data_IF_428530882118
#
_entry.id   IF_428530882118
#
_cell.length_a   1.000
_cell.length_b   1.000
_cell.length_c   1.000
_cell.angle_alpha   90.00
_cell.angle_beta   90.00
_cell.angle_gamma   90.00
#
_symmetry.space_group_name_H-M   'P 1'
#
loop_
_entity.id
_entity.type
_entity.pdbx_description
1 polymer ?
#
# COMPACT_ATOMS: atom_id res chain seq x y z
N UNK A 1 1.31 27.28 28.85
CA UNK A 1 2.25 26.09 28.99
C UNK A 1 2.20 24.78 28.19
N UNK A 2 2.97 24.78 27.34
CA UNK A 2 2.83 22.91 26.02
C UNK A 2 3.63 22.22 27.15
N UNK A 3 2.54 20.56 27.60
CA UNK A 3 3.45 19.89 27.67
C UNK A 3 4.71 19.49 27.14
N UNK A 4 6.04 19.18 27.39
CA UNK A 4 7.03 18.69 26.77
C UNK A 4 6.32 17.06 26.53
N UNK A 5 6.60 16.51 25.37
CA UNK A 5 6.39 15.23 25.16
C UNK A 5 7.57 14.56 25.76
N UNK A 6 7.33 13.05 26.60
CA UNK A 6 8.80 12.79 26.79
C UNK A 6 8.53 11.52 26.56
N UNK A 7 10.17 11.56 26.15
CA UNK A 7 10.53 9.37 25.68
C UNK A 7 9.49 8.67 26.67
N UNK A 8 9.22 7.53 26.31
CA UNK A 8 8.73 6.64 26.73
C UNK A 8 10.12 5.61 26.70
N UNK A 9 10.34 4.91 27.42
CA UNK A 9 11.75 3.75 26.90
C UNK A 9 11.16 3.01 27.86
N UNK A 10 10.99 1.43 27.54
CA UNK A 10 11.00 0.13 27.93
C UNK A 10 12.25 -0.74 27.51
N UNK A 11 12.78 -1.73 28.46
CA UNK A 11 13.63 -3.07 28.25
C UNK A 11 12.35 -4.16 27.72
N UNK A 12 13.02 -4.50 26.87
CA UNK A 12 12.15 -5.88 26.35
C UNK A 12 13.11 -6.94 27.50
N UNK A 13 12.26 -8.10 27.75
CA UNK A 13 12.12 -9.29 28.33
C UNK A 13 13.60 -10.21 27.34
N UNK A 14 14.27 -10.78 27.95
CA UNK A 14 14.86 -11.55 27.51
C UNK A 14 14.12 -12.98 26.69
N UNK A 15 13.26 -13.24 27.47
CA UNK A 15 12.36 -14.42 27.21
C UNK A 15 11.44 -14.27 25.98
N UNK A 16 11.45 -14.79 25.15
CA UNK A 16 10.38 -14.68 24.06
C UNK A 16 8.38 -15.54 24.65
N UNK A 17 8.63 -16.44 25.77
CA UNK A 17 7.97 -16.49 26.02
C UNK A 17 6.81 -15.83 27.36
N UNK A 18 7.94 -14.96 28.39
CA UNK A 18 7.51 -14.21 28.97
C UNK A 18 7.61 -12.61 27.62
N UNK A 19 7.85 -12.18 26.92
CA UNK A 19 7.82 -11.41 26.05
C UNK A 19 6.16 -11.57 25.40
N UNK A 20 5.56 -12.84 25.34
CA UNK A 20 4.73 -12.98 24.29
C UNK A 20 3.32 -13.11 25.46
N UNK A 21 3.93 -13.32 26.81
CA UNK A 21 2.76 -13.08 27.83
C UNK A 21 2.22 -11.83 28.78
N UNK A 22 3.46 -11.57 28.67
CA UNK A 22 2.97 -10.20 30.02
C UNK A 22 3.64 -8.58 29.00
N UNK A 23 4.18 -8.59 27.90
CA UNK A 23 4.64 -7.30 27.36
C UNK A 23 3.34 -6.71 26.78
N UNK A 24 3.22 -5.17 27.60
CA UNK A 24 2.42 -4.66 27.27
C UNK A 24 2.81 -2.68 26.84
N UNK A 25 3.02 -2.27 25.60
CA UNK A 25 3.66 -1.35 25.60
C UNK A 25 2.73 -0.28 24.69
N UNK A 26 2.65 1.04 25.14
CA UNK A 26 1.75 2.15 24.43
C UNK A 26 2.78 2.82 23.45
N UNK A 27 2.95 2.66 22.09
CA UNK A 27 4.17 3.13 21.54
C UNK A 27 3.54 4.15 20.94
N UNK A 28 4.08 5.16 20.94
CA UNK A 28 4.18 6.74 19.85
C UNK A 28 4.49 6.24 18.95
N UNK A 29 4.15 7.35 17.48
CA UNK A 29 4.12 7.03 16.21
C UNK A 29 6.03 7.56 16.01
N UNK A 30 6.71 7.20 16.44
CA UNK A 30 8.43 7.24 16.15
C UNK A 30 8.89 6.71 17.03
N UNK A 31 9.92 6.46 17.14
CA UNK A 31 10.97 5.43 18.43
C UNK A 31 11.82 4.31 17.35
N UNK A 32 12.86 3.91 18.16
CA UNK A 32 13.91 3.19 17.74
C UNK A 32 14.04 1.89 18.79
N UNK A 33 14.39 1.22 18.63
CA UNK A 33 15.10 0.16 19.46
C UNK A 33 16.31 -0.67 19.10
N UNK A 34 17.25 -0.23 20.24
CA UNK A 34 18.86 -0.74 20.41
C UNK A 34 19.09 -1.47 21.58
N UNK A 35 19.80 -2.46 21.09
CA UNK A 35 20.50 -3.44 22.54
C UNK A 35 18.95 -3.41 23.27
N UNK A 36 18.13 -4.19 23.01
CA UNK A 36 16.43 -4.67 23.86
C UNK A 36 15.59 -3.47 24.41
N UNK A 37 16.33 -2.36 24.43
CA UNK A 37 15.66 -0.96 24.93
C UNK A 37 14.98 -0.41 23.54
N UNK A 38 13.88 0.13 23.97
CA UNK A 38 12.71 0.60 22.72
C UNK A 38 12.81 2.33 23.33
N UNK A 39 12.84 2.86 22.40
CA UNK A 39 12.55 4.47 22.62
C UNK A 39 11.77 4.76 21.73
N UNK A 40 10.60 5.47 22.43
CA UNK A 40 9.61 5.83 21.75
C UNK A 40 9.02 7.08 22.54
N UNK A 41 8.58 7.91 21.21
CA UNK A 41 8.54 9.86 21.46
C UNK A 41 7.24 9.98 20.05
N UNK A 42 6.39 10.82 20.50
CA UNK A 42 5.68 11.18 20.04
C UNK A 42 5.99 12.65 18.88
N UNK A 43 6.09 11.80 17.86
CA UNK A 43 6.50 12.98 16.83
C UNK A 43 5.16 14.00 16.12
N UNK A 44 5.67 14.90 15.60
CA UNK A 44 4.81 15.89 14.30
C UNK A 44 5.35 15.91 13.63
N UNK A 45 4.86 15.61 12.01
CA UNK A 45 5.51 15.89 11.22
C UNK A 45 6.10 17.56 10.78
N UNK A 46 7.30 17.56 10.50
CA UNK A 46 7.81 19.32 10.33
C UNK A 46 8.54 19.38 8.23
N UNK A 47 7.00 19.16 7.84
CA UNK A 47 7.51 19.22 5.85
C UNK A 47 6.45 20.31 5.87
N UNK A 48 7.33 21.22 4.98
CA UNK A 48 6.80 22.20 4.75
C UNK A 48 7.09 22.47 2.92
N UNK A 49 7.76 21.39 2.29
CA UNK A 49 7.85 21.50 0.99
C UNK A 49 6.65 20.76 0.64
N UNK A 50 6.60 20.65 -1.15
CA UNK A 50 5.28 20.08 -1.73
C UNK A 50 4.70 18.94 -1.75
N UNK A 51 3.60 18.46 -1.42
CA UNK A 51 3.11 17.29 -1.13
C UNK A 51 2.95 16.84 -2.57
N UNK A 52 2.78 15.58 -3.15
CA UNK A 52 3.36 15.04 -4.12
C UNK A 52 1.52 14.03 -4.39
N UNK A 53 0.12 14.05 -4.52
CA UNK A 53 -0.67 13.74 -4.95
C UNK A 53 -0.56 12.66 -6.14
N UNK A 54 -1.97 11.43 -5.77
CA UNK A 54 -1.96 10.59 -6.73
C UNK A 54 -2.30 11.41 -8.24
N UNK A 55 -3.00 12.59 -7.94
CA UNK A 55 -3.10 12.73 -9.53
C UNK A 55 -1.75 13.36 -10.30
N UNK A 56 -0.96 14.12 -9.60
CA UNK A 56 0.09 14.74 -10.08
C UNK A 56 0.91 13.43 -10.71
N UNK A 57 1.15 12.45 -9.88
CA UNK A 57 1.66 11.22 -11.03
C UNK A 57 1.11 10.70 -11.95
N UNK A 58 -0.12 10.34 -11.98
CA UNK A 58 -0.90 10.23 -12.92
C UNK A 58 -0.86 11.14 -14.46
N UNK A 59 -0.95 9.65 -16.08
CA UNK A 59 -0.83 10.09 -16.83
C UNK A 59 -1.78 11.19 -17.65
N UNK A 60 -1.44 12.06 -18.25
CA UNK A 60 -2.47 13.43 -18.70
C UNK A 60 -2.86 13.00 -19.99
N UNK A 61 -2.13 12.47 -20.98
CA UNK A 61 -2.03 11.24 -22.13
C UNK A 61 -3.23 10.29 -22.39
N UNK A 62 -3.23 9.92 -23.55
CA UNK A 62 -3.82 8.71 -23.91
C UNK A 62 -2.96 7.17 -22.96
N UNK A 63 -3.99 6.57 -22.41
CA UNK A 63 -3.77 5.21 -21.80
C UNK A 63 -3.89 4.03 -22.48
N UNK A 64 -3.26 3.39 -22.44
CA UNK A 64 -3.92 1.81 -23.62
C UNK A 64 -4.84 1.00 -22.74
N UNK A 65 -5.78 0.54 -23.85
CA UNK A 65 -6.71 -0.09 -22.98
C UNK A 65 -6.87 -1.00 -22.10
N UNK A 66 -5.45 -1.73 -22.65
CA UNK A 66 -5.30 -2.80 -21.76
C UNK A 66 -4.80 -2.72 -19.82
N UNK A 67 -5.21 -1.39 -19.84
CA UNK A 67 -4.99 -0.60 -18.54
C UNK A 67 -7.23 -0.54 -18.24
N UNK A 68 -7.65 -0.48 -18.69
CA UNK A 68 -9.27 -0.17 -18.63
C UNK A 68 -9.29 -1.39 -18.16
N UNK A 69 -10.62 -1.34 -17.12
CA UNK A 69 -10.91 -2.69 -16.11
C UNK A 69 -12.71 -2.56 -16.56
N UNK A 70 -12.78 -4.05 -17.64
CA UNK A 70 -13.84 -4.01 -17.88
C UNK A 70 -15.32 -4.14 -16.98
N UNK A 71 -16.81 -3.66 -16.95
CA UNK A 71 -17.76 -3.54 -16.16
C UNK A 71 -17.80 -4.78 -15.37
N UNK A 72 -17.81 -6.20 -16.11
CA UNK A 72 -18.06 -7.19 -15.77
C UNK A 72 -16.83 -7.49 -14.23
N UNK A 73 -15.69 -7.32 -14.48
CA UNK A 73 -15.41 -7.18 -13.86
C UNK A 73 -15.36 -5.95 -12.50
N UNK A 74 -15.52 -4.88 -12.48
CA UNK A 74 -16.20 -4.29 -11.46
C UNK A 74 -16.86 -4.08 -10.49
N UNK A 75 -18.06 -4.41 -11.45
CA UNK A 75 -19.57 -4.88 -10.22
C UNK A 75 -20.20 -6.19 -9.94
N UNK A 76 -20.30 -6.84 -8.96
CA UNK A 76 -21.39 -8.22 -9.12
C UNK A 76 -22.80 -7.44 -8.91
N UNK A 77 -22.96 -6.57 -8.72
CA UNK A 77 -24.32 -5.60 -7.93
C UNK A 77 -24.08 -4.43 -8.54
N UNK A 78 -25.50 -3.77 -7.74
CA UNK A 78 -25.77 -1.92 -8.06
C UNK A 78 -24.07 -1.58 -7.12
N UNK A 79 -23.21 -0.23 -8.66
CA UNK A 79 -22.17 0.23 -7.43
C UNK A 79 -22.35 1.01 -6.26
N UNK A 80 -23.49 1.27 -6.09
CA UNK A 80 -23.12 1.87 -4.32
C UNK A 80 -23.08 0.97 -3.08
N UNK A 81 -23.16 -0.68 -3.86
CA UNK A 81 -22.77 -1.20 -2.55
C UNK A 81 -21.59 -1.48 -2.40
N UNK A 82 -21.45 -1.30 -1.20
CA UNK A 82 -19.84 -1.64 -0.68
C UNK A 82 -20.01 -2.72 0.33
N UNK A 83 -20.44 -3.74 0.26
CA UNK A 83 -20.84 -4.52 1.68
C UNK A 83 -21.17 -6.23 1.21
N UNK A 84 -21.10 -6.88 1.52
CA UNK A 84 -21.43 -8.43 0.92
C UNK A 84 -21.86 -9.13 2.08
N UNK A 85 -23.02 -9.40 2.99
CA UNK A 85 -23.70 -10.52 3.90
C UNK A 85 -23.74 -11.90 3.27
N UNK A 86 -22.50 -12.80 3.31
CA UNK A 86 -22.56 -14.10 3.13
C UNK A 86 -22.81 -14.87 4.11
N UNK A 87 -23.67 -14.83 5.12
CA UNK A 87 -23.69 -15.45 6.27
C UNK A 87 -24.65 -16.52 5.91
N UNK A 88 -25.80 -16.11 4.92
CA UNK A 88 -26.71 -17.22 4.62
C UNK A 88 -26.67 -18.60 3.30
N UNK A 89 -25.88 -17.27 2.25
CA UNK A 89 -25.73 -17.65 1.22
C UNK A 89 -24.53 -17.28 0.34
N UNK A 90 -23.62 -18.00 -0.41
CA UNK A 90 -22.34 -17.49 -0.39
C UNK A 90 -22.97 -16.96 -2.06
N UNK A 91 -21.55 -15.90 -1.95
CA UNK A 91 -21.62 -15.58 -4.04
C UNK A 91 -20.96 -16.51 -4.67
N UNK A 92 -21.43 -16.49 -6.02
CA UNK A 92 -20.79 -17.35 -6.97
C UNK A 92 -19.23 -17.23 -7.01
N UNK A 93 -18.80 -17.81 -7.70
CA UNK A 93 -17.21 -18.06 -8.06
C UNK A 93 -17.01 -16.76 -8.81
N UNK A 94 -17.75 -16.09 -9.46
CA UNK A 94 -17.74 -15.47 -10.62
C UNK A 94 -17.75 -13.81 -10.41
N UNK A 95 -18.70 -13.67 -8.98
CA UNK A 95 -19.53 -12.26 -8.40
C UNK A 95 -18.30 -12.05 -7.18
N UNK A 96 -17.43 -13.60 -6.73
CA UNK A 96 -16.45 -13.28 -5.94
C UNK A 96 -15.32 -12.72 -6.93
N UNK A 97 -14.64 -12.71 -8.30
CA UNK A 97 -14.41 -12.33 -9.11
C UNK A 97 -14.28 -10.86 -9.38
N UNK A 98 -15.52 -9.81 -9.12
CA UNK A 98 -15.16 -8.57 -9.26
C UNK A 98 -14.64 -7.41 -7.91
N UNK A 99 -14.07 -6.36 -8.71
CA UNK A 99 -13.52 -5.46 -7.80
C UNK A 99 -14.50 -4.86 -6.59
N UNK A 100 -15.53 -4.68 -6.69
CA UNK A 100 -16.69 -4.48 -5.81
C UNK A 100 -16.41 -5.42 -4.77
N UNK A 101 -16.69 -6.53 -4.88
CA UNK A 101 -16.73 -7.54 -4.18
C UNK A 101 -15.04 -7.49 -3.05
N UNK A 102 -14.10 -7.36 -3.76
CA UNK A 102 -12.55 -7.59 -3.33
C UNK A 102 -11.86 -6.67 -2.28
N UNK A 103 -12.49 -5.30 -3.09
CA UNK A 103 -12.70 -3.83 -1.96
C UNK A 103 -13.84 -3.76 -0.95
N UNK A 104 -15.05 -4.46 -1.37
CA UNK A 104 -15.87 -4.28 -0.39
C UNK A 104 -15.76 -4.74 1.05
N UNK A 105 -16.37 -4.23 2.23
CA UNK A 105 -17.03 -5.21 3.33
C UNK A 105 -17.46 -6.59 2.74
N UNK A 106 -16.89 -7.51 4.04
CA UNK A 106 -17.95 -8.88 3.78
C UNK A 106 -18.05 -9.20 4.72
N UNK A 107 -18.81 -10.13 5.14
CA UNK A 107 -19.03 -11.11 6.26
C UNK A 107 -19.46 -12.21 5.59
N UNK A 108 -18.27 -13.00 6.39
CA UNK A 108 -19.31 -14.91 5.81
C UNK A 108 -18.69 -15.95 6.97
N UNK A 109 -19.24 -17.19 7.21
CA UNK A 109 -18.55 -18.14 7.98
C UNK A 109 -17.79 -19.06 7.54
N UNK A 110 -16.63 -19.24 8.64
CA UNK A 110 -15.16 -19.72 8.31
C UNK A 110 -14.84 -21.05 9.41
N UNK A 111 -14.57 -21.38 9.25
CA UNK A 111 -13.81 -22.70 9.90
C UNK A 111 -12.35 -22.92 9.98
N UNK A 112 -11.99 -22.71 11.17
CA UNK A 112 -10.74 -22.29 12.01
C UNK A 112 -10.20 -23.63 11.81
N UNK A 113 -8.69 -23.93 11.29
CA UNK A 113 -7.92 -25.41 11.65
C UNK A 113 -8.37 -26.44 12.78
N UNK A 114 -8.63 -25.68 13.37
CA UNK A 114 -9.32 -26.70 15.10
C UNK A 114 -10.70 -26.86 15.05
N UNK A 115 -11.54 -26.76 13.95
CA UNK A 115 -12.93 -26.95 13.36
C UNK A 115 -13.58 -25.74 14.29
N UNK A 116 -13.63 -25.14 14.88
CA UNK A 116 -14.42 -23.97 15.56
C UNK A 116 -14.87 -23.34 14.45
N UNK A 117 -16.03 -23.06 13.98
CA UNK A 117 -16.68 -21.93 13.46
C UNK A 117 -16.69 -20.47 13.96
N UNK A 118 -16.43 -19.45 13.00
CA UNK A 118 -16.87 -18.02 13.41
C UNK A 118 -17.03 -17.47 12.19
N UNK A 119 -17.55 -16.21 12.63
CA UNK A 119 -17.81 -15.08 11.14
C UNK A 119 -16.72 -14.30 11.12
N UNK A 120 -16.19 -14.53 9.90
CA UNK A 120 -15.04 -13.56 8.92
C UNK A 120 -15.64 -12.15 9.19
N UNK A 121 -15.22 -10.99 9.63
CA UNK A 121 -14.98 -9.57 9.07
C UNK A 121 -14.49 -9.08 8.56
N UNK A 122 -14.34 -8.34 7.22
CA UNK A 122 -13.50 -7.25 6.73
C UNK A 122 -14.30 -6.23 6.59
N UNK A 123 -13.55 -5.09 6.87
CA UNK A 123 -14.24 -3.38 6.66
C UNK A 123 -14.21 -3.30 5.22
N UNK A 124 -15.04 -1.90 4.63
CA UNK A 124 -14.46 -1.97 2.78
C UNK A 124 -13.26 -1.26 2.67
N UNK A 125 -12.39 -1.22 2.04
CA UNK A 125 -11.94 -0.03 1.22
C UNK A 125 -12.85 0.82 0.03
N UNK A 126 -11.90 1.89 -0.07
CA UNK A 126 -12.36 3.09 -1.07
C UNK A 126 -12.60 1.96 -2.76
N UNK A 127 -13.26 1.40 -3.38
CA UNK A 127 -12.69 0.91 -4.99
C UNK A 127 -11.79 1.43 -5.46
N UNK A 128 -11.97 3.34 -5.89
CA UNK A 128 -11.37 3.91 -6.49
C UNK A 128 -10.57 5.22 -5.57
N UNK A 129 -9.56 5.03 -5.62
CA UNK A 129 -8.49 6.11 -5.51
C UNK A 129 -8.76 7.51 -5.57
N UNK A 130 -8.50 8.40 -4.34
CA UNK A 130 -8.90 9.58 -5.05
C UNK A 130 -7.55 10.53 -5.33
N UNK A 131 -7.74 11.44 -6.71
CA UNK A 131 -6.95 12.15 -7.15
C UNK A 131 -6.28 13.40 -6.18
N UNK A 132 -6.79 13.92 -5.14
CA UNK A 132 -6.44 14.90 -4.49
C UNK A 132 -5.72 14.51 -3.28
N UNK A 133 -5.26 13.18 -3.11
CA UNK A 133 -4.72 12.55 -1.86
C UNK A 133 -3.88 11.91 -1.85
N UNK A 134 -2.28 11.73 -1.43
CA UNK A 134 -1.29 10.64 -1.23
C UNK A 134 -1.52 9.24 -1.90
N UNK A 135 -0.74 9.18 -2.57
CA UNK A 135 -0.89 7.51 -3.35
C UNK A 135 -0.60 6.47 -1.60
N UNK A 136 -1.83 5.84 -1.92
CA UNK A 136 -1.58 4.36 -0.52
C UNK A 136 -0.29 4.04 -0.60
N UNK A 137 0.17 2.57 -0.10
CA UNK A 137 1.50 2.61 -0.10
C UNK A 137 1.27 1.22 -0.77
N UNK A 138 1.84 1.42 -1.86
CA UNK A 138 2.11 0.31 -2.99
C UNK A 138 2.84 -1.28 -2.46
N UNK A 139 2.16 -2.10 -3.01
CA UNK A 139 2.57 -3.56 -2.26
C UNK A 139 2.99 -4.42 -3.25
N UNK A 140 3.38 -5.62 -3.67
CA UNK A 140 4.02 -6.11 -4.58
C UNK A 140 2.67 -6.85 -5.05
N UNK A 141 2.06 -7.12 -4.56
CA UNK A 141 0.66 -7.44 -5.40
C UNK A 141 -0.20 -6.26 -6.26
N UNK A 142 0.59 -5.01 -6.90
CA UNK A 142 -0.19 -3.94 -7.36
C UNK A 142 -0.39 -4.26 -9.03
N UNK A 143 0.40 -5.24 -9.44
CA UNK A 143 -0.11 -5.76 -10.75
C UNK A 143 -0.71 -7.50 -10.62
N UNK A 144 -1.84 -7.12 -9.90
CA UNK A 144 -2.39 -8.40 -9.86
C UNK A 144 -4.21 -7.98 -9.43
N UNK A 145 -5.06 -8.92 -9.33
CA UNK A 145 -6.43 -9.05 -8.33
C UNK A 145 -6.03 -8.88 -7.44
N UNK A 146 -5.97 -7.86 -6.21
CA UNK A 146 -5.38 -7.73 -4.83
C UNK A 146 -6.27 -6.77 -4.36
N UNK A 147 -6.72 -6.58 -3.31
CA UNK A 147 -7.81 -6.00 -2.84
C UNK A 147 -6.85 -4.68 -2.31
N UNK A 148 -5.51 -4.41 -2.15
CA UNK A 148 -4.23 -3.22 -2.47
C UNK A 148 -4.31 -2.71 -3.67
N UNK A 149 -5.03 -3.58 -4.77
CA UNK A 149 -4.30 -2.43 -6.02
C UNK A 149 -5.17 -1.36 -6.08
N UNK A 150 -3.78 0.04 -6.49
CA UNK A 150 -4.76 1.07 -6.87
C UNK A 150 -6.02 1.13 -8.23
N UNK A 151 -7.06 1.32 -8.04
CA UNK A 151 -7.95 1.45 -9.11
C UNK A 151 -8.15 3.19 -9.29
N UNK A 152 -7.71 3.51 -10.42
CA UNK A 152 -7.83 5.39 -10.60
C UNK A 152 -9.14 5.20 -11.61
N UNK A 153 -9.67 6.33 -11.71
CA UNK A 153 -10.54 7.11 -12.87
C UNK A 153 -9.32 7.74 -13.75
N UNK A 154 -10.22 7.66 -15.32
CA UNK A 154 -8.82 8.23 -16.19
C UNK A 154 -9.09 9.49 -16.49
N UNK A 155 -7.86 10.34 -16.64
CA UNK A 155 -7.72 11.75 -16.15
C UNK A 155 -8.34 12.14 -17.33
N UNK A 156 -8.60 11.82 -18.79
CA UNK A 156 -9.31 12.38 -20.17
C UNK A 156 -10.42 11.68 -20.23
N UNK A 157 -10.81 10.38 -19.90
CA UNK A 157 -11.91 10.03 -19.96
C UNK A 157 -12.97 9.49 -18.71
N UNK A 158 -12.52 9.26 -18.26
CA UNK A 158 -12.92 9.16 -16.52
C UNK A 158 -13.47 7.94 -16.55
N UNK A 159 -13.01 7.20 -17.34
CA UNK A 159 -13.34 5.18 -17.22
C UNK A 159 -12.28 4.87 -15.81
N UNK A 160 -12.67 4.26 -15.35
CA UNK A 160 -12.24 3.24 -14.98
C UNK A 160 -10.65 2.20 -14.77
N UNK A 161 -9.59 2.43 -14.12
CA UNK A 161 -8.55 1.89 -14.83
C UNK A 161 -7.67 1.38 -13.55
N UNK A 162 -6.72 0.93 -13.90
CA UNK A 162 -5.53 0.27 -13.48
C UNK A 162 -4.53 1.38 -13.42
N UNK A 163 -3.58 1.49 -12.79
CA UNK A 163 -2.27 2.43 -13.14
C UNK A 163 -1.56 1.55 -13.77
N UNK A 164 -0.99 2.71 -14.88
CA UNK A 164 0.16 1.72 -15.48
C UNK A 164 1.47 1.77 -15.27
N UNK A 165 2.43 1.17 -15.65
CA UNK A 165 3.75 1.20 -14.78
C UNK A 165 4.09 2.26 -14.77
N UNK A 166 4.51 3.07 -15.41
CA UNK A 166 4.86 4.62 -15.76
C UNK A 166 4.96 5.44 -14.01
N UNK A 167 3.46 5.47 -14.04
CA UNK A 167 2.21 6.04 -13.12
C UNK A 167 3.00 5.24 -11.72
N UNK A 168 3.31 4.04 -11.31
CA UNK A 168 3.71 3.05 -10.47
C UNK A 168 5.14 3.20 -10.32
N UNK A 169 6.19 3.82 -11.25
CA UNK A 169 7.26 4.30 -10.73
C UNK A 169 7.11 5.58 -10.16
N UNK A 170 6.06 6.42 -10.78
CA UNK A 170 6.45 7.73 -10.14
C UNK A 170 5.61 8.06 -8.76
N UNK A 171 5.50 6.77 -8.85
CA UNK A 171 4.36 7.24 -7.24
C UNK A 171 5.97 6.61 -6.42
N UNK A 172 6.63 6.00 -6.67
CA UNK A 172 8.03 5.56 -5.87
C UNK A 172 8.96 6.72 -6.10
N UNK A 173 8.92 7.82 -6.24
CA UNK A 173 9.87 8.46 -6.91
C UNK A 173 10.76 8.17 -8.07
N UNK A 174 10.40 7.28 -8.55
CA UNK A 174 11.84 7.15 -10.16
C UNK A 174 11.12 7.93 -11.64
N UNK A 175 12.24 7.93 -11.94
CA UNK A 175 11.71 8.38 -13.69
C UNK A 175 10.98 7.79 -14.67
N UNK A 176 9.79 8.01 -15.37
CA UNK A 176 9.27 7.39 -16.07
C UNK A 176 9.64 6.20 -16.85
N UNK A 177 9.23 4.61 -16.73
CA UNK A 177 10.10 4.18 -17.75
C UNK A 177 11.56 3.75 -16.78
N UNK A 178 11.76 4.14 -15.69
CA UNK A 178 12.80 3.81 -15.37
C UNK A 178 12.96 2.06 -15.14
N UNK A 179 12.47 1.42 -14.69
CA UNK A 179 12.23 -0.22 -14.98
C UNK A 179 11.59 -0.68 -16.50
N UNK A 180 11.77 0.11 -17.54
CA UNK A 180 11.34 -0.39 -18.78
C UNK A 180 11.97 -1.49 -19.64
N UNK A 181 13.35 -1.18 -19.66
CA UNK A 181 14.58 -1.43 -20.11
C UNK A 181 15.42 -2.46 -19.01
N UNK A 182 15.44 -3.99 -19.09
CA UNK A 182 16.58 -4.80 -18.54
C UNK A 182 17.58 -5.28 -19.71
N UNK A 183 18.69 -5.92 -18.79
CA UNK A 183 19.30 -6.55 -19.33
C UNK A 183 19.67 -8.15 -19.11
N UNK A 184 19.60 -8.89 -20.05
CA UNK A 184 19.30 -10.06 -19.61
C UNK A 184 20.43 -10.95 -20.36
N UNK A 185 21.43 -11.46 -20.14
CA UNK A 185 22.84 -11.68 -21.09
C UNK A 185 23.12 -10.68 -21.62
N UNK A 186 23.72 -11.14 -23.04
CA UNK A 186 23.89 -9.41 -23.58
C UNK A 186 22.27 -8.57 -24.45
N UNK A 187 21.44 -8.83 -24.22
CA UNK A 187 20.55 -8.36 -24.60
C UNK A 187 19.57 -7.70 -23.48
N UNK A 188 18.98 -6.04 -24.27
CA UNK A 188 18.57 -4.93 -23.41
C UNK A 188 16.65 -5.40 -24.13
N UNK A 189 16.01 -6.33 -23.10
CA UNK A 189 15.09 -6.58 -23.30
C UNK A 189 13.72 -6.45 -22.63
N UNK A 190 12.38 -5.68 -23.03
CA UNK A 190 11.37 -4.76 -21.92
C UNK A 190 10.84 -5.67 -21.10
N UNK A 191 10.98 -5.05 -20.00
CA UNK A 191 10.40 -5.97 -18.68
C UNK A 191 8.99 -6.17 -18.70
N UNK A 192 8.16 -7.29 -18.37
CA UNK A 192 6.57 -7.44 -18.63
C UNK A 192 6.26 -6.39 -17.54
N UNK A 193 5.05 -5.78 -17.82
CA UNK A 193 4.82 -4.68 -17.05
C UNK A 193 4.13 -5.06 -15.43
N UNK A 194 3.82 -7.02 -15.07
CA UNK A 194 3.56 -7.33 -14.06
C UNK A 194 4.77 -7.27 -13.39
N UNK A 195 6.04 -7.28 -13.72
CA UNK A 195 7.28 -7.26 -13.49
C UNK A 195 7.86 -5.86 -12.74
N UNK A 196 7.98 -4.94 -13.41
CA UNK A 196 7.69 -3.20 -13.88
C UNK A 196 6.85 -2.85 -12.14
N UNK A 197 5.62 -3.19 -11.89
CA UNK A 197 4.32 -3.05 -10.62
C UNK A 197 5.01 -3.62 -9.43
N UNK A 198 5.50 -5.10 -9.70
CA UNK A 198 5.97 -5.98 -8.95
C UNK A 198 7.24 -5.69 -8.03
N UNK A 199 8.50 -4.84 -8.56
CA UNK A 199 9.12 -4.43 -8.26
C UNK A 199 8.85 -2.99 -7.38
N UNK A 200 7.98 -2.21 -7.91
CA UNK A 200 7.81 -0.77 -7.23
C UNK A 200 7.04 -0.65 -6.15
N UNK A 201 6.55 -2.42 -5.67
CA UNK A 201 6.06 -2.65 -4.38
C UNK A 201 7.29 -2.89 -3.15
N UNK A 202 8.02 -3.44 -3.68
CA UNK A 202 9.36 -3.60 -2.83
C UNK A 202 10.24 -2.12 -3.05
N UNK A 203 10.11 -1.44 -3.82
CA UNK A 203 10.99 -0.05 -3.79
C UNK A 203 11.10 0.65 -2.68
N UNK A 204 11.79 1.43 -2.36
CA UNK A 204 11.78 2.37 -1.48
C UNK A 204 11.60 3.69 -1.96
N UNK A 205 11.00 4.78 -1.56
CA UNK A 205 10.48 6.21 -1.97
C UNK A 205 11.56 6.98 -2.54
N UNK A 206 12.39 7.14 -3.58
CA UNK A 206 13.35 7.31 -3.83
C UNK A 206 13.84 9.25 -3.36
N UNK A 207 13.24 9.53 -3.04
CA UNK A 207 12.52 11.43 -2.20
C UNK A 207 12.92 11.26 -0.52
N UNK A 208 12.40 10.03 -0.28
CA UNK A 208 12.73 9.83 1.44
C UNK A 208 14.12 9.60 1.08
N UNK A 209 14.47 8.67 0.47
CA UNK A 209 16.28 8.33 0.71
C UNK A 209 17.18 9.29 0.51
N UNK A 210 16.84 9.79 -0.71
CA UNK A 210 17.89 11.28 -0.83
C UNK A 210 18.02 12.22 -0.06
N UNK A 211 16.38 12.08 1.05
CA UNK A 211 16.54 12.63 2.09
C UNK A 211 17.41 12.68 3.76
N UNK A 212 17.15 10.99 3.62
CA UNK A 212 18.63 10.75 4.50
C UNK A 212 19.59 10.49 4.42
N UNK A 213 20.03 10.42 3.26
CA UNK A 213 21.71 10.55 2.65
C UNK A 213 22.41 11.63 3.19
N UNK A 214 21.37 12.72 2.96
CA UNK A 214 21.94 14.34 3.78
C UNK A 214 22.40 14.19 4.89
N UNK A 215 21.71 13.60 5.96
CA UNK A 215 21.77 13.39 7.32
C UNK A 215 22.84 12.40 7.67
N UNK A 216 23.13 12.22 6.72
CA UNK A 216 24.13 10.66 6.96
C UNK A 216 25.15 10.76 6.74
N UNK A 217 25.35 11.68 5.23
CA UNK A 217 26.77 12.60 5.18
C UNK A 217 27.11 13.51 6.01
N UNK A 218 25.86 14.02 6.49
CA UNK A 218 26.88 15.27 7.60
C UNK A 218 27.04 14.05 9.14
N UNK A 219 26.89 13.27 8.92
CA UNK A 219 27.37 11.95 10.18
C UNK A 219 28.39 11.29 9.79
N UNK A 220 29.16 11.02 8.83
CA UNK A 220 30.24 10.36 8.14
C UNK A 220 31.28 11.46 7.77
N UNK A 221 30.77 13.04 7.71
CA UNK A 221 31.85 14.26 7.30
C UNK A 221 32.25 14.39 9.22
N UNK A 222 31.66 14.18 9.95
CA UNK A 222 31.97 14.19 11.36
C UNK A 222 32.59 12.80 11.89
N UNK A 223 33.01 12.03 11.69
CA UNK A 223 33.73 10.97 12.16
C UNK A 223 35.13 11.14 11.27
#
# INVERSE_FOLDING_TARGET
>A
MTRRNKIKIIELPTGLGELSDTFSFGFENAGIMKDGIIYSYKIVPNYHGDVVTLGDVMDEGDVEELYFIPEEKLYYTYPEITHSDETLERLSVEQRQTWQYLKGAKKLPRKAGNGHEYIFSEGAIPMIDDYDKPARTMLTSEGGFSRTTHIVKDKKTGRIRLLTAAETERIQGFPTDWTKDVIVGNKVVEMPLNKRRFMMGNALVVNVIGQMEKELSKIFEKE
#
